data_IF_448728234646
#
_entry.id   IF_448728234646
#
_cell.length_a   1.000
_cell.length_b   1.000
_cell.length_c   1.000
_cell.angle_alpha   90.00
_cell.angle_beta   90.00
_cell.angle_gamma   90.00
#
_symmetry.space_group_name_H-M   'P 1'
#
loop_
_entity.id
_entity.type
_entity.pdbx_description
1 polymer ?
#
# COMPACT_ATOMS: atom_id res chain seq x y z
N UNK A 1 -52.84 -17.00 26.34
CA UNK A 1 -51.84 -17.53 25.86
C UNK A 1 -50.81 -17.76 26.74
N UNK A 2 -50.59 -19.11 26.24
CA UNK A 2 -49.56 -20.05 27.54
C UNK A 2 -48.46 -19.52 27.34
N UNK A 3 -47.73 -19.14 28.59
CA UNK A 3 -46.40 -18.47 28.74
C UNK A 3 -45.70 -20.22 28.36
N UNK A 4 -45.99 -20.90 28.74
CA UNK A 4 -44.80 -22.07 28.51
C UNK A 4 -44.74 -22.72 26.71
N UNK A 5 -45.27 -21.88 25.94
CA UNK A 5 -45.76 -22.25 24.61
C UNK A 5 -44.22 -21.10 23.71
N UNK A 6 -44.48 -20.03 24.73
CA UNK A 6 -43.56 -18.36 24.91
C UNK A 6 -42.41 -19.25 25.17
N UNK A 7 -41.95 -19.75 26.36
CA UNK A 7 -40.98 -20.10 26.81
C UNK A 7 -39.63 -21.27 25.99
N UNK A 8 -40.85 -22.00 25.62
CA UNK A 8 -40.16 -23.27 25.08
C UNK A 8 -39.94 -22.61 23.49
N UNK A 9 -40.32 -22.04 22.76
CA UNK A 9 -40.09 -21.20 21.46
C UNK A 9 -38.80 -20.11 21.72
N UNK A 10 -38.50 -19.59 22.84
CA UNK A 10 -37.19 -18.55 23.10
C UNK A 10 -36.00 -19.93 23.34
N UNK A 11 -36.64 -20.95 24.00
CA UNK A 11 -35.31 -21.96 24.55
C UNK A 11 -34.96 -22.70 23.38
N UNK A 12 -35.72 -22.72 22.04
CA UNK A 12 -35.74 -23.54 20.73
C UNK A 12 -34.80 -22.71 20.01
N UNK A 13 -34.67 -20.95 20.01
CA UNK A 13 -33.88 -20.47 19.16
C UNK A 13 -32.40 -20.09 20.29
N UNK A 14 -32.62 -19.74 21.54
CA UNK A 14 -31.29 -19.50 22.60
C UNK A 14 -30.20 -21.08 22.73
N UNK A 15 -31.09 -22.22 22.44
CA UNK A 15 -29.88 -23.43 22.54
C UNK A 15 -28.92 -23.76 21.52
N UNK A 16 -29.73 -23.57 20.46
CA UNK A 16 -28.66 -23.05 18.86
C UNK A 16 -27.68 -22.71 18.95
N UNK A 17 -28.05 -21.13 19.49
CA UNK A 17 -27.10 -19.94 19.70
C UNK A 17 -25.99 -20.24 20.67
N UNK A 18 -26.41 -21.06 21.48
CA UNK A 18 -25.49 -21.86 23.01
C UNK A 18 -24.86 -22.53 22.56
N UNK A 19 -25.23 -23.75 21.09
CA UNK A 19 -24.10 -24.56 20.96
C UNK A 19 -23.31 -24.04 20.04
N UNK A 20 -23.58 -22.82 19.38
CA UNK A 20 -22.82 -22.26 18.52
C UNK A 20 -21.61 -21.61 19.15
N UNK A 21 -21.60 -21.28 20.31
CA UNK A 21 -20.31 -21.08 21.72
C UNK A 21 -20.13 -22.25 21.99
N UNK A 22 -19.47 -23.02 21.14
CA UNK A 22 -18.52 -23.95 21.56
C UNK A 22 -16.93 -24.14 21.50
N UNK A 23 -16.76 -22.85 22.91
CA UNK A 23 -15.69 -22.50 23.20
C UNK A 23 -14.88 -23.74 23.46
N UNK A 24 -14.95 -24.58 23.66
CA UNK A 24 -13.87 -25.83 24.00
C UNK A 24 -13.26 -26.57 22.39
N UNK A 25 -14.52 -26.87 21.62
CA UNK A 25 -13.50 -27.49 20.21
C UNK A 25 -13.06 -26.60 19.46
N UNK A 26 -13.26 -24.95 19.40
CA UNK A 26 -12.33 -24.46 18.62
C UNK A 26 -11.23 -24.00 19.01
N UNK A 27 -10.51 -24.29 20.20
CA UNK A 27 -9.42 -24.49 20.89
C UNK A 27 -8.34 -25.70 20.03
N UNK A 28 -9.28 -26.55 20.12
CA UNK A 28 -8.58 -27.69 19.39
C UNK A 28 -8.29 -27.58 18.32
N UNK A 29 -9.15 -27.04 17.12
CA UNK A 29 -9.30 -27.15 16.02
C UNK A 29 -7.92 -26.01 15.53
N UNK A 30 -7.90 -24.84 16.31
CA UNK A 30 -7.09 -23.83 15.64
C UNK A 30 -5.22 -24.75 15.92
N UNK A 31 -5.28 -25.61 17.06
CA UNK A 31 -4.27 -26.14 17.67
C UNK A 31 -3.91 -27.40 16.05
N UNK A 32 -4.55 -27.59 15.84
CA UNK A 32 -4.44 -28.55 14.95
C UNK A 32 -4.00 -27.64 13.16
N UNK A 33 -4.79 -26.94 13.08
CA UNK A 33 -4.30 -25.87 11.84
C UNK A 33 -3.52 -25.26 12.22
N UNK A 34 -3.03 -24.78 13.03
CA UNK A 34 -1.62 -24.11 13.35
C UNK A 34 0.11 -24.87 13.19
N UNK A 35 -0.36 -26.44 13.46
CA UNK A 35 0.45 -27.53 13.56
C UNK A 35 0.88 -27.87 11.51
N UNK A 36 -0.35 -27.97 10.73
CA UNK A 36 -0.78 -28.40 9.67
C UNK A 36 0.29 -27.12 9.10
N UNK A 37 -0.37 -25.63 9.16
CA UNK A 37 0.19 -25.07 8.73
C UNK A 37 1.28 -24.55 8.82
N UNK A 38 2.23 -24.61 9.92
CA UNK A 38 3.81 -25.09 10.29
C UNK A 38 4.44 -26.12 9.85
N UNK A 39 3.56 -27.19 9.10
CA UNK A 39 4.45 -28.10 8.61
C UNK A 39 4.19 -27.72 7.25
N UNK A 40 3.13 -27.05 6.58
CA UNK A 40 3.13 -26.80 5.23
C UNK A 40 4.38 -25.46 5.00
N UNK A 41 4.48 -24.68 5.83
CA UNK A 41 5.65 -23.67 5.22
C UNK A 41 6.76 -24.29 5.47
N UNK A 42 7.14 -25.47 6.61
CA UNK A 42 8.67 -25.74 6.28
C UNK A 42 8.96 -26.65 5.06
N UNK A 43 7.49 -27.49 4.72
CA UNK A 43 7.38 -27.88 3.33
C UNK A 43 7.84 -26.98 2.02
N UNK A 44 7.28 -25.79 2.42
CA UNK A 44 7.32 -24.70 1.29
C UNK A 44 9.09 -23.91 1.29
N UNK A 45 9.38 -24.03 2.37
CA UNK A 45 11.02 -23.31 2.46
C UNK A 45 11.76 -24.36 2.35
N UNK A 46 11.74 -25.71 1.97
CA UNK A 46 12.77 -26.75 1.13
C UNK A 46 12.93 -26.59 -0.20
N UNK A 47 11.90 -25.70 -0.85
CA UNK A 47 11.77 -25.75 -2.11
C UNK A 47 12.59 -24.05 -2.96
N UNK A 48 13.28 -24.15 -3.24
CA UNK A 48 13.93 -23.00 -3.65
C UNK A 48 13.11 -22.00 -4.62
N UNK A 49 12.76 -22.76 -5.46
CA UNK A 49 11.67 -21.97 -6.50
C UNK A 49 10.36 -21.12 -5.70
N UNK A 50 10.01 -22.19 -5.09
CA UNK A 50 8.39 -21.34 -4.34
C UNK A 50 8.99 -20.47 -3.32
N UNK A 51 10.23 -20.61 -2.42
CA UNK A 51 10.43 -19.54 -1.77
C UNK A 51 11.17 -18.38 -2.33
N UNK A 52 11.65 -18.47 -3.67
CA UNK A 52 11.92 -17.35 -4.00
C UNK A 52 11.08 -16.05 -4.94
N UNK A 53 10.03 -17.02 -5.30
CA UNK A 53 8.85 -16.25 -6.13
C UNK A 53 7.65 -16.27 -5.52
N UNK A 54 7.07 -16.63 -4.50
CA UNK A 54 5.90 -17.10 -4.26
C UNK A 54 5.60 -15.95 -2.45
N UNK A 55 4.30 -15.90 -2.26
CA UNK A 55 3.81 -14.67 -1.63
C UNK A 55 3.04 -15.99 -0.46
N UNK A 56 2.84 -16.85 -1.05
CA UNK A 56 2.47 -18.05 -0.29
C UNK A 56 2.78 -18.64 1.21
N UNK A 57 4.57 -18.09 1.63
CA UNK A 57 4.67 -18.70 2.73
C UNK A 57 5.30 -17.63 3.63
N UNK A 58 5.00 -16.42 3.13
CA UNK A 58 4.76 -15.31 3.32
C UNK A 58 3.57 -15.03 4.11
N UNK A 59 2.00 -15.41 3.38
CA UNK A 59 0.92 -15.17 3.87
C UNK A 59 0.79 -16.33 4.61
N UNK A 60 1.06 -17.81 4.80
CA UNK A 60 0.87 -18.69 5.69
C UNK A 60 1.60 -18.42 7.38
N UNK A 61 2.75 -18.09 7.16
CA UNK A 61 3.54 -17.09 8.28
C UNK A 61 2.70 -16.23 8.87
N UNK A 62 1.76 -14.83 7.97
CA UNK A 62 0.95 -14.36 8.10
C UNK A 62 -0.26 -14.85 9.44
N UNK A 63 -0.90 -16.05 8.78
CA UNK A 63 -1.96 -16.69 9.31
C UNK A 63 -1.54 -17.07 10.30
N UNK A 64 -0.67 -18.03 10.58
CA UNK A 64 -0.01 -18.76 11.44
C UNK A 64 0.21 -17.64 12.43
N UNK A 65 0.59 -17.04 12.92
CA UNK A 65 1.22 -15.76 13.55
C UNK A 65 -0.35 -15.01 14.66
N UNK A 66 -1.32 -15.09 13.71
CA UNK A 66 -2.55 -14.42 13.94
C UNK A 66 -3.71 -15.43 14.57
N UNK A 67 -3.41 -16.96 14.30
CA UNK A 67 -3.82 -18.35 14.64
C UNK A 67 -3.16 -18.40 16.16
N UNK A 68 -1.94 -18.16 16.30
CA UNK A 68 -1.00 -18.66 17.55
C UNK A 68 -1.66 -17.27 18.53
N UNK A 69 -1.81 -15.94 18.17
CA UNK A 69 -2.08 -15.12 18.91
C UNK A 69 -3.63 -15.29 20.03
N UNK A 70 -4.29 -15.96 18.98
CA UNK A 70 -5.86 -16.45 19.01
C UNK A 70 -6.15 -16.84 20.19
N UNK A 71 -4.69 -18.08 19.71
CA UNK A 71 -4.77 -19.19 20.91
C UNK A 71 -4.82 -19.03 22.44
N UNK A 72 -3.20 -17.79 22.32
CA UNK A 72 -2.61 -16.90 23.58
C UNK A 72 -3.88 -16.23 24.29
N UNK A 73 -5.43 -15.96 23.64
CA UNK A 73 -6.20 -15.25 24.49
C UNK A 73 -5.84 -13.44 23.66
N UNK A 74 -4.87 -13.62 23.03
CA UNK A 74 -4.22 -11.85 22.78
C UNK A 74 -5.44 -11.45 21.58
N UNK A 75 -5.86 -10.46 21.63
CA UNK A 75 -6.97 -9.92 20.26
C UNK A 75 -5.82 -9.36 19.87
N UNK A 76 -5.45 -9.79 18.49
CA UNK A 76 -4.89 -9.73 16.87
C UNK A 76 -6.05 -8.68 16.32
N UNK A 77 -6.32 -7.92 16.25
CA UNK A 77 -7.07 -6.58 15.77
C UNK A 77 -7.27 -5.78 16.50
N UNK A 78 -7.64 -4.59 15.39
CA UNK A 78 -7.86 -3.43 16.11
C UNK A 78 -9.65 -3.59 16.93
N UNK A 79 -9.34 -2.78 17.81
CA UNK A 79 -10.50 -2.86 19.02
C UNK A 79 -11.70 -2.54 18.45
N UNK A 80 -12.84 -3.56 18.35
CA UNK A 80 -13.56 -3.90 17.44
C UNK A 80 -14.80 -2.40 18.08
N UNK A 81 -15.51 -1.43 17.28
CA UNK A 81 -16.26 -0.42 17.99
C UNK A 81 -16.97 -1.06 18.79
N UNK A 82 -16.94 -0.40 20.03
CA UNK A 82 -18.01 -0.57 20.69
C UNK A 82 -19.75 -1.00 20.19
N UNK A 83 -20.27 -1.70 19.91
CA UNK A 83 -21.35 -2.54 20.02
C UNK A 83 -22.34 -1.15 20.29
N UNK A 84 -23.41 -0.49 19.34
CA UNK A 84 -24.12 0.70 19.85
C UNK A 84 -25.57 -0.18 20.82
N UNK A 85 -24.91 -0.53 21.66
CA UNK A 85 -26.19 -1.27 22.55
C UNK A 85 -27.68 -0.92 22.66
N UNK A 86 -27.71 0.21 23.09
CA UNK A 86 -28.86 1.33 22.93
C UNK A 86 -29.55 1.15 21.70
N UNK A 87 -28.62 1.17 20.31
CA UNK A 87 -29.35 0.96 18.93
C UNK A 87 -29.84 -0.15 18.52
N UNK A 88 -29.10 -1.52 18.93
CA UNK A 88 -29.44 -2.68 18.70
C UNK A 88 -30.70 -3.06 19.72
N UNK A 89 -30.93 -2.38 21.18
CA UNK A 89 -32.07 -2.74 21.95
C UNK A 89 -33.25 -2.04 21.25
N UNK A 90 -33.20 -0.83 20.98
CA UNK A 90 -33.95 -0.37 20.34
C UNK A 90 -34.56 -1.01 18.83
N UNK A 91 -33.51 -1.20 18.16
CA UNK A 91 -34.16 -1.81 16.67
C UNK A 91 -34.51 -3.34 17.18
N UNK A 92 -34.06 -3.53 18.26
CA UNK A 92 -34.96 -5.36 18.56
C UNK A 92 -36.10 -5.04 18.90
N UNK A 93 -36.28 -4.25 19.72
CA UNK A 93 -37.50 -3.87 20.01
C UNK A 93 -38.44 -3.65 19.19
N UNK A 94 -38.37 -2.51 18.21
CA UNK A 94 -39.32 -2.30 17.07
C UNK A 94 -39.37 -3.76 16.53
N UNK A 95 -38.59 -4.34 16.01
CA UNK A 95 -38.15 -5.70 15.05
C UNK A 95 -39.48 -7.06 15.77
N UNK A 96 -39.36 -7.05 17.24
CA UNK A 96 -40.18 -7.60 18.01
C UNK A 96 -41.90 -7.26 18.11
N UNK A 97 -41.74 -6.03 18.12
CA UNK A 97 -43.22 -5.02 18.36
C UNK A 97 -43.70 -5.63 16.33
N UNK A 98 -43.14 -5.33 15.68
CA UNK A 98 -43.52 -5.64 14.10
C UNK A 98 -43.91 -7.05 14.19
N UNK A 99 -43.44 -7.73 14.36
CA UNK A 99 -43.20 -9.44 14.15
C UNK A 99 -44.25 -10.15 15.20
N UNK A 100 -45.03 -9.02 16.13
CA UNK A 100 -46.11 -9.94 16.98
C UNK A 100 -46.78 -9.14 16.58
N UNK A 101 -46.97 -8.04 15.77
CA UNK A 101 -48.16 -7.21 14.78
C UNK A 101 -48.33 -8.25 13.62
N UNK A 102 -47.69 -8.76 12.83
CA UNK A 102 -47.48 -9.68 11.78
C UNK A 102 -47.95 -10.71 12.35
N UNK A 103 -47.63 -11.59 13.46
CA UNK A 103 -48.26 -12.71 13.76
C UNK A 103 -49.74 -12.94 14.04
N UNK A 104 -50.43 -11.29 14.54
CA UNK A 104 -52.03 -11.01 15.10
C UNK A 104 -52.45 -11.40 14.04
N UNK A 105 -51.57 -10.28 12.59
CA UNK A 105 -52.65 -10.09 11.38
C UNK A 105 -52.87 -11.05 10.83
N UNK A 106 -51.82 -12.06 10.45
CA UNK A 106 -51.93 -13.85 10.22
C UNK A 106 -52.89 -14.52 10.78
N UNK A 107 -52.81 -14.33 12.29
CA UNK A 107 -53.66 -15.25 12.99
C UNK A 107 -55.03 -14.70 12.64
N UNK A 108 -55.46 -14.20 12.50
CA UNK A 108 -56.80 -13.05 12.22
C UNK A 108 -57.36 -12.89 10.59
N UNK A 109 -56.77 -13.59 9.73
CA UNK A 109 -56.98 -13.80 8.16
C UNK A 109 -56.52 -13.08 6.96
N UNK A 110 -56.42 -11.59 7.92
CA UNK A 110 -55.60 -10.58 6.90
C UNK A 110 -54.21 -10.54 5.92
N UNK A 111 -54.34 -12.05 5.31
CA UNK A 111 -52.93 -12.16 4.46
C UNK A 111 -52.06 -10.99 4.10
N UNK A 112 -52.56 -9.96 3.03
CA UNK A 112 -51.91 -9.35 2.80
C UNK A 112 -51.49 -8.02 3.20
N UNK A 113 -52.01 -8.05 4.87
CA UNK A 113 -51.66 -7.01 5.49
C UNK A 113 -50.38 -6.85 6.45
N UNK A 114 -49.92 -8.72 6.33
CA UNK A 114 -48.79 -9.02 6.83
C UNK A 114 -47.65 -8.30 6.75
N UNK A 115 -47.56 -8.10 5.14
CA UNK A 115 -46.38 -8.33 4.59
C UNK A 115 -45.59 -6.78 4.69
N UNK A 116 -46.74 -5.92 5.02
CA UNK A 116 -45.79 -4.94 5.56
C UNK A 116 -45.23 -4.66 7.28
N UNK A 117 -45.99 -5.05 7.95
CA UNK A 117 -45.00 -5.36 9.28
C UNK A 117 -44.09 -6.22 9.41
N UNK A 118 -44.26 -7.44 8.58
CA UNK A 118 -42.96 -8.48 7.90
C UNK A 118 -41.98 -8.30 7.59
N UNK A 119 -41.94 -6.88 6.49
CA UNK A 119 -40.94 -6.57 6.00
C UNK A 119 -40.15 -5.36 7.01
N UNK A 120 -40.96 -4.98 7.56
CA UNK A 120 -40.45 -4.39 8.71
C UNK A 120 -39.64 -4.96 9.67
N UNK A 121 -40.19 -5.71 10.42
CA UNK A 121 -39.44 -7.05 10.92
C UNK A 121 -38.38 -7.40 10.39
N UNK A 122 -38.03 -7.94 9.27
CA UNK A 122 -37.01 -8.48 8.38
C UNK A 122 -35.78 -7.56 8.91
N UNK A 123 -36.14 -6.07 8.10
CA UNK A 123 -35.22 -5.09 7.34
C UNK A 123 -34.46 -4.69 9.04
N UNK A 124 -35.37 -5.18 10.03
CA UNK A 124 -34.76 -4.52 11.90
C UNK A 124 -33.91 -5.79 12.01
N UNK A 125 -34.11 -6.93 11.63
CA UNK A 125 -33.43 -8.04 11.55
C UNK A 125 -32.19 -7.98 10.89
N UNK A 126 -32.02 -7.65 9.51
CA UNK A 126 -30.74 -7.15 8.82
C UNK A 126 -30.19 -5.92 9.30
N UNK A 127 -30.82 -5.25 9.87
CA UNK A 127 -29.91 -4.13 10.51
C UNK A 127 -29.26 -4.48 11.74
N UNK A 128 -29.74 -5.15 12.85
CA UNK A 128 -28.99 -5.75 13.91
C UNK A 128 -27.84 -6.70 13.33
N UNK A 129 -27.81 -7.99 12.17
CA UNK A 129 -27.21 -8.29 11.97
C UNK A 129 -26.03 -7.25 11.09
N UNK A 130 -26.20 -6.32 10.69
CA UNK A 130 -25.05 -5.37 9.88
C UNK A 130 -24.66 -4.62 10.89
N UNK A 131 -25.12 -4.12 12.11
CA UNK A 131 -24.80 -3.53 13.41
C UNK A 131 -23.42 -4.48 13.99
N UNK A 132 -23.67 -6.06 13.83
CA UNK A 132 -23.26 -6.92 14.49
C UNK A 132 -22.17 -7.50 13.39
N UNK A 133 -22.15 -7.31 12.80
CA UNK A 133 -21.01 -7.95 11.47
C UNK A 133 -20.49 -6.84 11.08
N UNK A 134 -20.71 -5.57 10.98
CA UNK A 134 -20.24 -4.69 10.53
C UNK A 134 -18.97 -4.00 11.06
N UNK A 135 -17.70 -4.19 10.83
CA UNK A 135 -16.00 -4.01 11.15
C UNK A 135 -15.92 -2.39 10.77
N UNK A 136 -16.47 -1.59 10.77
CA UNK A 136 -15.48 -0.41 10.73
C UNK A 136 -14.45 0.18 11.46
N UNK A 137 -13.67 0.75 10.88
CA UNK A 137 -12.55 1.30 12.24
C UNK A 137 -12.55 2.06 12.64
N UNK A 138 -12.84 2.22 13.78
CA UNK A 138 -12.98 3.43 14.35
C UNK A 138 -12.51 5.27 13.66
N UNK A 139 -13.41 6.04 13.03
CA UNK A 139 -12.38 7.33 12.43
C UNK A 139 -11.77 7.96 13.37
N UNK A 140 -10.62 7.79 13.51
CA UNK A 140 -9.82 8.37 14.27
C UNK A 140 -8.44 8.52 13.43
N UNK A 141 -8.56 9.74 12.59
CA UNK A 141 -7.36 10.45 12.18
C UNK A 141 -5.79 10.06 12.04
N UNK A 142 -5.92 8.79 11.11
CA UNK A 142 -4.99 8.48 10.45
C UNK A 142 -4.71 9.65 9.42
N UNK A 143 -3.13 10.27 9.32
CA UNK A 143 -2.95 11.14 8.15
C UNK A 143 -1.87 9.91 7.52
N UNK A 144 -3.09 9.00 6.63
CA UNK A 144 -2.70 7.93 6.10
C UNK A 144 -3.67 7.99 4.96
N UNK A 145 -2.91 7.79 3.42
CA UNK A 145 -3.91 7.73 2.19
C UNK A 145 -5.33 6.51 2.90
N UNK A 146 -5.99 7.11 1.66
CA UNK A 146 -7.13 6.14 1.95
C UNK A 146 -7.12 4.64 1.44
N UNK A 147 -7.17 3.90 2.15
CA UNK A 147 -7.36 2.48 2.26
C UNK A 147 -5.70 2.02 2.94
N UNK A 148 -5.47 3.06 3.18
CA UNK A 148 -3.91 2.29 3.88
C UNK A 148 -4.34 1.72 5.52
N UNK A 149 -3.37 1.06 5.57
CA UNK A 149 -3.05 0.64 7.32
C UNK A 149 -2.20 0.96 7.80
N UNK A 150 -2.29 1.61 8.96
CA UNK A 150 -0.56 1.79 9.38
C UNK A 150 0.09 0.24 10.11
N UNK A 151 1.32 0.49 10.10
CA UNK A 151 2.16 -0.57 10.03
C UNK A 151 2.51 -0.45 12.03
N UNK A 152 2.56 0.93 12.82
CA UNK A 152 2.91 1.51 13.76
C UNK A 152 1.52 0.89 14.82
N UNK A 153 1.16 -0.37 15.47
CA UNK A 153 0.24 -1.04 16.05
C UNK A 153 1.01 -1.12 17.38
N UNK A 154 -0.12 -0.50 18.57
CA UNK A 154 0.05 -1.17 19.97
C UNK A 154 0.51 -2.13 20.22
N UNK A 155 0.23 -2.86 19.57
CA UNK A 155 -0.13 -4.44 19.72
C UNK A 155 1.27 -5.05 19.62
N UNK A 156 1.92 -5.86 20.86
CA UNK A 156 3.29 -6.66 20.38
C UNK A 156 3.18 -7.73 19.11
N UNK A 157 1.55 -8.13 18.67
CA UNK A 157 1.93 -9.13 18.34
C UNK A 157 1.63 -8.98 16.59
N UNK A 158 1.31 -7.49 16.53
CA UNK A 158 1.63 -6.92 15.12
C UNK A 158 3.29 -6.46 14.44
N UNK A 159 3.58 -5.85 16.07
CA UNK A 159 4.94 -5.77 15.57
C UNK A 159 5.68 -6.88 15.50
N UNK A 160 5.25 -8.10 16.04
CA UNK A 160 5.66 -9.67 15.46
C UNK A 160 5.35 -10.19 14.04
N UNK A 161 4.03 -9.75 13.84
CA UNK A 161 4.17 -10.05 12.28
C UNK A 161 4.30 -9.72 11.49
N UNK A 162 4.76 -8.36 11.76
CA UNK A 162 5.15 -6.74 10.78
C UNK A 162 6.82 -7.22 10.52
N UNK A 163 7.17 -7.71 12.04
CA UNK A 163 8.38 -8.17 11.87
C UNK A 163 8.92 -9.36 11.50
N UNK A 164 8.20 -10.22 11.54
CA UNK A 164 8.27 -11.40 10.90
C UNK A 164 7.71 -11.14 9.15
N UNK A 165 7.11 -10.59 8.90
CA UNK A 165 7.19 -9.97 7.15
C UNK A 165 8.27 -9.48 6.50
N UNK A 166 8.83 -8.54 7.48
CA UNK A 166 9.72 -8.10 7.26
C UNK A 166 11.03 -9.24 7.42
N UNK A 167 11.60 -9.94 8.06
CA UNK A 167 12.31 -10.63 8.25
C UNK A 167 12.04 -12.10 7.54
N UNK A 168 10.94 -12.44 7.31
CA UNK A 168 10.38 -13.24 5.68
C UNK A 168 11.00 -13.02 4.85
N UNK A 169 10.71 -11.43 4.08
CA UNK A 169 11.49 -11.07 3.27
C UNK A 169 12.38 -10.42 3.88
N UNK A 170 13.53 -11.13 4.59
CA UNK A 170 14.71 -10.39 4.72
C UNK A 170 15.67 -11.78 5.02
N UNK A 171 15.68 -11.95 3.68
CA UNK A 171 17.35 -12.44 2.99
C UNK A 171 18.00 -10.92 2.70
N UNK A 172 18.12 -10.40 3.87
CA UNK A 172 18.77 -9.13 3.87
C UNK A 172 19.23 -8.32 2.84
N UNK A 173 17.64 -7.10 3.05
CA UNK A 173 16.98 -6.34 1.88
C UNK A 173 18.51 -5.12 1.53
N UNK A 174 19.12 -5.68 0.79
CA UNK A 174 20.31 -4.77 0.44
C UNK A 174 19.89 -3.62 -0.72
N UNK A 175 19.14 -3.22 -0.75
CA UNK A 175 18.53 -1.92 -1.25
C UNK A 175 19.06 -0.87 -0.55
N UNK A 176 18.45 -1.09 0.88
CA UNK A 176 19.00 -0.01 1.68
C UNK A 176 20.52 0.04 2.01
N UNK A 177 21.26 -0.97 1.70
CA UNK A 177 22.66 -0.72 2.25
C UNK A 177 23.20 -0.12 1.68
N UNK A 178 24.69 0.36 1.35
CA UNK A 178 25.31 1.58 1.14
C UNK A 178 25.15 0.41 -0.48
N UNK A 179 25.11 1.56 -1.77
CA UNK A 179 24.58 1.19 -3.10
C UNK A 179 23.70 1.08 -3.79
N UNK A 180 22.73 -0.36 -2.50
CA UNK A 180 21.70 -0.29 -2.78
C UNK A 180 20.38 0.19 -3.70
N UNK A 181 19.60 0.21 -4.48
CA UNK A 181 18.86 0.48 -5.23
C UNK A 181 18.17 1.96 -4.55
N UNK A 182 17.40 1.93 -3.24
CA UNK A 182 16.81 2.50 -2.23
C UNK A 182 17.95 3.35 -1.71
N UNK A 183 18.84 2.89 -0.99
CA UNK A 183 20.13 3.80 -1.05
C UNK A 183 20.09 5.31 -1.60
N UNK A 184 20.97 4.47 -2.96
CA UNK A 184 20.95 5.57 -4.06
C UNK A 184 20.19 6.66 -4.32
N UNK A 185 18.40 6.08 -4.70
CA UNK A 185 17.37 7.06 -4.51
C UNK A 185 17.13 7.75 -3.29
N UNK A 186 17.80 7.56 -2.30
CA UNK A 186 17.44 8.62 -1.04
C UNK A 186 19.07 9.94 -1.28
N UNK A 187 20.37 8.65 -1.60
CA UNK A 187 21.26 9.73 -1.47
C UNK A 187 21.08 10.77 -2.70
N UNK A 188 20.56 10.41 -3.95
CA UNK A 188 20.01 11.36 -5.23
C UNK A 188 19.07 12.26 -4.54
N UNK A 189 17.84 12.07 -3.86
CA UNK A 189 16.87 12.99 -3.14
C UNK A 189 18.03 13.86 -2.40
N UNK A 190 18.48 13.29 -1.06
CA UNK A 190 19.29 14.34 -0.49
C UNK A 190 20.18 15.56 -1.03
N UNK A 191 21.14 15.27 -2.02
CA UNK A 191 21.49 15.62 -2.44
C UNK A 191 21.55 16.55 -3.67
N UNK A 192 20.23 16.35 -4.13
CA UNK A 192 19.35 17.29 -5.18
C UNK A 192 18.60 18.22 -4.53
N UNK A 193 17.89 17.88 -3.60
CA UNK A 193 17.13 18.98 -2.35
C UNK A 193 18.00 19.86 -1.66
N UNK A 194 19.41 19.73 -1.28
CA UNK A 194 20.01 20.13 -0.74
C UNK A 194 20.63 21.59 -1.52
N UNK A 195 20.83 21.29 -2.67
CA UNK A 195 21.67 21.89 -4.13
C UNK A 195 22.85 21.38 -4.18
N UNK A 196 23.18 20.51 -4.11
CA UNK A 196 24.38 19.45 -4.09
C UNK A 196 24.00 19.26 -5.56
N UNK A 197 23.55 19.60 -6.61
CA UNK A 197 23.50 18.86 -7.92
C UNK A 197 24.62 18.20 -8.74
N UNK A 198 26.08 18.69 -8.29
CA UNK A 198 26.80 17.67 -8.83
C UNK A 198 27.11 16.96 -9.01
N UNK A 199 26.86 16.24 -6.91
CA UNK A 199 26.98 15.24 -6.05
C UNK A 199 26.04 14.18 -6.46
N UNK A 200 24.60 15.01 -6.95
CA UNK A 200 23.57 14.67 -7.00
C UNK A 200 24.02 13.60 -8.65
N UNK A 201 24.20 14.24 -9.44
CA UNK A 201 24.71 13.14 -10.78
C UNK A 201 25.64 12.22 -10.40
N UNK A 202 26.19 11.86 -9.63
CA UNK A 202 26.93 10.44 -9.41
C UNK A 202 26.28 9.78 -8.88
N UNK A 203 25.15 9.89 -8.70
CA UNK A 203 23.71 8.58 -8.40
C UNK A 203 23.01 8.68 -9.54
N UNK A 204 22.99 9.21 -10.77
CA UNK A 204 21.94 9.38 -11.62
C UNK A 204 23.15 8.57 -12.99
N UNK A 205 22.35 8.29 -13.53
CA UNK A 205 22.26 7.17 -14.89
C UNK A 205 23.02 8.37 -16.17
N UNK A 206 24.34 8.15 -16.80
CA UNK A 206 24.87 8.99 -18.03
C UNK A 206 23.55 9.57 -18.86
N UNK A 207 22.73 8.51 -19.29
CA UNK A 207 21.25 8.99 -20.04
C UNK A 207 20.41 9.87 -19.87
N UNK A 208 20.32 9.91 -18.27
CA UNK A 208 19.56 10.39 -17.63
C UNK A 208 20.32 11.91 -17.82
N UNK A 209 21.57 12.09 -17.16
CA UNK A 209 21.95 13.35 -17.15
C UNK A 209 21.95 14.22 -18.86
N UNK A 210 22.75 13.10 -19.72
CA UNK A 210 22.25 13.58 -21.25
C UNK A 210 20.91 14.26 -21.46
N UNK A 211 19.81 13.63 -21.00
CA UNK A 211 18.74 13.93 -21.22
C UNK A 211 18.01 15.42 -20.58
N UNK A 212 19.00 15.65 -19.72
CA UNK A 212 18.35 16.85 -18.61
C UNK A 212 19.43 18.05 -19.58
N UNK A 213 20.36 17.71 -19.53
CA UNK A 213 21.10 18.87 -20.33
C UNK A 213 20.42 18.94 -21.92
N UNK A 214 20.48 18.09 -22.77
CA UNK A 214 19.82 18.78 -24.08
C UNK A 214 18.08 19.01 -23.44
N UNK A 215 17.22 18.80 -22.71
CA UNK A 215 16.35 19.49 -22.34
C UNK A 215 16.48 20.78 -22.35
N UNK A 216 17.89 20.97 -21.43
CA UNK A 216 18.00 22.48 -20.94
C UNK A 216 18.09 23.02 -22.25
N UNK A 217 19.42 23.00 -22.84
CA UNK A 217 19.74 23.48 -24.43
C UNK A 217 18.78 23.76 -25.58
N UNK A 218 17.41 22.62 -25.45
CA UNK A 218 16.81 22.73 -26.18
C UNK A 218 15.68 24.37 -25.83
N UNK A 219 15.61 24.08 -24.42
CA UNK A 219 14.90 24.91 -23.93
C UNK A 219 15.49 26.58 -24.11
N UNK A 220 16.51 26.51 -24.55
CA UNK A 220 17.80 27.63 -24.34
C UNK A 220 18.72 28.06 -25.85
N UNK A 221 17.42 27.37 -27.30
CA UNK A 221 17.88 27.34 -28.74
C UNK A 221 18.01 28.71 -29.06
N UNK A 222 17.79 29.86 -28.35
CA UNK A 222 17.82 31.09 -28.57
C UNK A 222 18.64 31.80 -28.37
N UNK A 223 19.74 31.31 -27.21
CA UNK A 223 20.96 31.24 -27.34
C UNK A 223 21.76 30.32 -27.57
N UNK A 224 21.80 29.24 -27.73
CA UNK A 224 22.54 28.39 -28.57
C UNK A 224 22.48 27.91 -29.81
N UNK A 225 21.52 28.57 -30.58
CA UNK A 225 21.25 28.06 -31.70
C UNK A 225 20.43 26.72 -32.24
N UNK A 226 20.39 26.74 -33.72
CA UNK A 226 19.19 25.83 -33.64
C UNK A 226 19.57 24.83 -34.58
N UNK A 227 20.92 24.64 -34.74
CA UNK A 227 21.88 23.64 -35.48
C UNK A 227 21.91 22.14 -34.50
N UNK A 228 21.33 21.19 -35.29
CA UNK A 228 21.25 19.89 -33.92
C UNK A 228 22.47 18.99 -33.65
N UNK A 229 23.54 19.36 -34.60
CA UNK A 229 24.68 18.98 -34.50
C UNK A 229 26.05 19.36 -33.51
N UNK A 230 25.53 20.88 -33.70
CA UNK A 230 26.29 21.65 -32.71
C UNK A 230 25.55 21.30 -31.24
N UNK A 231 24.42 21.61 -31.03
CA UNK A 231 24.00 21.16 -29.61
C UNK A 231 24.07 19.50 -29.19
N UNK A 232 24.22 18.81 -30.27
CA UNK A 232 24.56 17.28 -29.56
C UNK A 232 25.73 17.55 -29.47
N UNK A 233 27.24 18.00 -29.95
CA UNK A 233 27.98 17.86 -29.81
C UNK A 233 28.55 18.82 -28.11
N UNK A 234 28.06 20.00 -28.18
CA UNK A 234 27.82 20.58 -26.81
C UNK A 234 27.15 19.72 -25.85
N UNK A 235 25.88 19.10 -25.70
CA UNK A 235 25.51 18.09 -24.84
C UNK A 235 26.55 17.70 -24.67
N UNK A 236 26.74 16.49 -25.12
CA UNK A 236 28.02 15.47 -24.91
C UNK A 236 29.21 16.04 -24.63
N UNK A 237 29.64 17.55 -24.64
CA UNK A 237 30.60 18.05 -23.97
C UNK A 237 30.38 18.62 -22.73
N UNK A 238 29.30 18.96 -22.41
CA UNK A 238 28.53 19.30 -20.89
C UNK A 238 28.32 18.47 -20.18
N UNK A 239 27.69 16.91 -20.49
CA UNK A 239 27.80 15.80 -19.91
C UNK A 239 28.93 15.04 -19.51
N UNK A 240 29.89 15.03 -20.25
CA UNK A 240 30.88 13.96 -19.93
C UNK A 240 32.52 14.72 -19.65
N UNK A 241 32.36 16.37 -19.75
CA UNK A 241 33.46 17.63 -19.45
C UNK A 241 32.79 18.36 -18.57
N UNK A 242 31.95 18.69 -18.48
CA UNK A 242 31.60 19.81 -18.20
C UNK A 242 31.67 21.15 -18.53
N UNK A 243 32.02 21.19 -20.37
CA UNK A 243 32.63 22.60 -20.88
C UNK A 243 31.83 23.01 -21.70
N UNK A 244 31.51 24.40 -22.23
CA UNK A 244 32.35 25.24 -21.47
C UNK A 244 31.65 25.34 -20.03
N UNK A 245 32.67 26.01 -19.02
CA UNK A 245 32.48 25.94 -17.59
C UNK A 245 30.94 27.20 -17.57
N UNK A 246 30.92 28.10 -18.61
CA UNK A 246 29.95 29.20 -18.54
C UNK A 246 28.67 28.50 -18.31
N UNK A 247 28.35 27.64 -19.48
CA UNK A 247 27.15 26.99 -19.60
C UNK A 247 27.09 25.86 -18.67
N UNK A 248 28.01 25.01 -18.44
CA UNK A 248 27.73 24.24 -17.36
C UNK A 248 26.86 24.90 -15.82
N UNK A 249 27.72 26.20 -15.79
CA UNK A 249 27.63 26.33 -14.43
C UNK A 249 26.14 26.86 -14.69
N UNK A 250 25.53 27.60 -15.81
CA UNK A 250 24.09 28.16 -16.02
C UNK A 250 23.11 26.58 -15.72
N UNK A 251 23.68 25.64 -16.56
CA UNK A 251 23.02 24.48 -16.42
C UNK A 251 22.68 24.08 -14.93
N UNK A 252 23.97 23.82 -14.24
CA UNK A 252 23.99 23.52 -12.88
C UNK A 252 22.59 24.54 -11.98
N UNK A 253 23.10 25.63 -12.29
CA UNK A 253 21.95 26.55 -11.27
C UNK A 253 20.79 26.52 -11.51
N UNK A 254 20.51 26.36 -12.97
CA UNK A 254 19.09 26.21 -13.37
C UNK A 254 18.54 24.97 -12.86
N UNK A 255 19.23 23.80 -13.17
CA UNK A 255 18.69 22.75 -12.19
C UNK A 255 18.48 22.38 -10.92
N UNK A 256 19.83 23.22 -10.09
CA UNK A 256 19.85 23.09 -8.81
C UNK A 256 18.84 24.00 -8.21
N UNK A 257 18.23 25.22 -8.96
CA UNK A 257 16.91 26.12 -8.49
C UNK A 257 15.56 24.85 -8.78
N UNK A 258 15.58 24.41 -9.41
CA UNK A 258 14.27 23.82 -9.91
C UNK A 258 14.25 22.33 -8.66
N UNK A 259 15.40 21.30 -9.13
CA UNK A 259 15.49 20.73 -7.55
C UNK A 259 15.41 21.20 -6.40
N UNK A 260 16.09 22.14 -6.04
CA UNK A 260 15.19 22.74 -4.45
C UNK A 260 14.11 23.43 -4.51
N UNK A 261 13.56 23.97 -5.54
CA UNK A 261 12.50 24.59 -5.32
C UNK A 261 10.85 23.68 -5.13
N UNK A 262 11.23 22.47 -6.00
CA UNK A 262 10.11 21.30 -6.11
C UNK A 262 9.97 20.34 -5.08
N UNK A 263 11.28 20.20 -4.76
CA UNK A 263 11.86 19.11 -3.34
C UNK A 263 12.18 19.70 -2.07
N UNK A 264 12.60 21.00 -1.48
CA UNK A 264 12.06 21.64 -0.45
C UNK A 264 11.25 20.94 0.72
N UNK A 265 9.89 20.87 0.10
CA UNK A 265 9.42 20.69 0.71
C UNK A 265 9.44 19.08 1.38
N UNK A 266 9.96 18.49 0.69
CA UNK A 266 10.15 16.79 1.26
C UNK A 266 11.14 16.73 2.38
N UNK A 267 10.85 15.45 3.55
CA UNK A 267 11.72 15.34 4.16
C UNK A 267 11.98 13.77 3.80
N UNK A 268 13.83 13.66 3.89
CA UNK A 268 13.68 12.16 2.92
C UNK A 268 13.50 11.26 4.84
N UNK A 269 14.03 12.12 5.65
CA UNK A 269 13.65 10.79 6.91
C UNK A 269 12.17 10.74 7.27
N UNK A 270 11.63 11.32 6.53
CA UNK A 270 9.74 11.17 6.82
C UNK A 270 9.49 9.90 5.74
N UNK A 271 10.38 9.84 4.79
CA UNK A 271 9.90 8.90 3.75
C UNK A 271 10.71 7.64 3.90
N UNK A 272 9.57 6.08 3.45
CA UNK A 272 10.02 4.99 4.03
C UNK A 272 9.88 4.15 1.88
N UNK A 273 10.55 3.72 1.60
CA UNK A 273 10.66 2.78 0.62
C UNK A 273 9.80 1.48 0.52
N UNK A 274 8.92 1.04 -0.51
CA UNK A 274 8.24 -0.05 -0.92
C UNK A 274 8.66 -1.33 -0.51
N UNK A 275 8.24 -2.00 0.43
CA UNK A 275 8.68 -3.41 1.13
C UNK A 275 9.14 -4.37 -0.06
N UNK A 276 8.56 -4.36 -1.23
CA UNK A 276 8.63 -5.84 -2.57
C UNK A 276 9.46 -4.42 -3.44
N UNK A 277 10.58 -5.85 -4.14
CA UNK A 277 11.17 -4.84 -5.11
C UNK A 277 10.38 -5.01 -6.62
N UNK A 278 10.22 -4.44 -7.37
CA UNK A 278 9.31 -4.32 -8.53
C UNK A 278 10.29 -4.20 -9.92
N UNK A 279 10.63 -5.17 -10.56
CA UNK A 279 11.31 -5.67 -11.66
C UNK A 279 10.81 -5.15 -13.10
N UNK A 280 11.21 -3.65 -13.43
CA UNK A 280 11.10 -3.24 -14.77
C UNK A 280 11.21 -3.86 -16.13
N UNK A 281 12.71 -4.32 -16.01
CA UNK A 281 13.79 -5.46 -16.98
C UNK A 281 14.70 -5.95 -16.04
N UNK A 282 15.21 -6.32 -17.01
CA UNK A 282 16.47 -7.57 -16.12
C UNK A 282 17.08 -6.64 -15.71
N UNK A 283 17.52 -5.19 -15.69
CA UNK A 283 18.64 -4.37 -14.97
C UNK A 283 17.76 -3.32 -14.29
N UNK A 284 17.02 -3.16 -14.55
CA UNK A 284 16.32 -1.77 -14.22
C UNK A 284 14.90 -2.58 -12.87
N UNK A 285 14.93 -1.45 -12.48
CA UNK A 285 14.22 -2.01 -10.91
C UNK A 285 13.24 -0.11 -10.50
N UNK A 286 12.02 -0.65 -10.27
CA UNK A 286 11.36 0.63 -10.12
C UNK A 286 11.19 0.54 -8.24
N UNK A 287 11.52 1.65 -8.08
CA UNK A 287 11.91 2.32 -6.22
C UNK A 287 10.83 3.48 -6.06
N UNK A 288 9.96 2.98 -4.87
CA UNK A 288 8.93 4.20 -4.50
C UNK A 288 9.14 4.38 -2.98
N UNK A 289 9.51 5.74 -2.90
CA UNK A 289 9.93 6.23 -2.13
C UNK A 289 8.20 6.86 -1.55
N UNK A 290 7.39 6.52 -0.24
CA UNK A 290 6.54 7.20 0.22
C UNK A 290 6.49 8.22 1.36
N UNK A 291 6.02 8.48 1.64
CA UNK A 291 5.97 9.66 3.04
C UNK A 291 5.38 8.42 4.04
N UNK A 292 5.64 7.52 5.19
CA UNK A 292 5.47 7.06 6.33
C UNK A 292 4.94 7.97 7.25
N UNK A 293 4.88 9.34 7.58
CA UNK A 293 4.59 10.10 8.66
C UNK A 293 4.94 9.65 9.58
N UNK A 294 4.42 9.55 11.06
CA UNK A 294 4.20 9.64 12.43
C UNK A 294 4.15 7.79 12.70
N UNK A 295 3.57 7.18 11.56
CA UNK A 295 3.21 5.68 11.52
C UNK A 295 4.22 5.00 11.75
N UNK A 296 5.72 5.29 11.02
CA UNK A 296 6.69 4.46 10.56
C UNK A 296 6.78 4.26 9.43
N UNK A 297 5.41 3.64 8.77
CA UNK A 297 5.19 2.88 7.47
C UNK A 297 3.17 2.42 7.61
N UNK A 298 3.13 2.13 6.19
CA UNK A 298 1.59 1.18 6.26
C UNK A 298 1.67 0.69 4.88
N UNK A 299 0.34 -0.57 4.86
CA UNK A 299 0.04 -1.33 4.37
C UNK A 299 -1.00 -0.97 3.31
N UNK A 300 -0.99 -0.65 2.27
CA UNK A 300 -2.01 -0.74 0.90
C UNK A 300 -2.46 -2.01 0.49
N UNK A 301 -3.89 -2.29 0.80
CA UNK A 301 -4.39 -3.62 0.29
C UNK A 301 -4.74 -3.55 -1.51
N UNK A 302 -4.74 -2.52 -1.93
CA UNK A 302 -5.58 -2.15 -3.19
C UNK A 302 -4.46 -1.47 -4.15
N UNK A 303 -4.64 -1.15 -5.31
CA UNK A 303 -3.92 -0.16 -6.29
C UNK A 303 -4.61 1.37 -5.47
N UNK A 304 -4.34 2.05 -4.37
CA UNK A 304 -3.91 3.04 -4.27
C UNK A 304 -2.78 3.99 -4.62
N UNK A 305 -3.26 5.42 -4.90
CA UNK A 305 -2.52 6.33 -5.01
C UNK A 305 -1.83 7.04 -3.94
N UNK A 306 -0.85 7.20 -4.02
CA UNK A 306 -0.23 7.87 -2.28
C UNK A 306 0.34 8.84 -2.56
N UNK A 307 -0.18 10.12 -2.04
CA UNK A 307 0.29 11.70 -2.07
C UNK A 307 2.01 11.64 -2.09
N UNK A 308 2.22 12.27 -2.77
CA UNK A 308 3.91 13.19 -2.79
C UNK A 308 4.38 11.52 -2.69
N UNK A 309 4.45 10.41 -2.97
CA UNK A 309 5.42 9.19 -3.16
C UNK A 309 6.05 9.81 -4.33
N UNK A 310 7.37 9.39 -4.46
CA UNK A 310 8.25 9.65 -5.77
C UNK A 310 8.80 8.48 -6.05
N UNK A 311 8.64 8.70 -7.32
CA UNK A 311 8.37 7.16 -7.93
C UNK A 311 10.59 7.22 -9.12
N UNK A 312 10.91 6.54 -9.03
CA UNK A 312 12.35 6.52 -9.41
C UNK A 312 12.40 4.92 -10.30
N UNK A 313 13.30 5.30 -11.22
CA UNK A 313 13.92 4.12 -12.09
C UNK A 313 14.97 4.32 -11.85
N UNK A 314 15.76 3.17 -11.47
CA UNK A 314 16.52 2.61 -11.34
C UNK A 314 17.29 2.17 -12.41
N UNK A 315 18.92 2.07 -12.84
CA UNK A 315 19.31 1.05 -13.47
C UNK A 315 20.43 0.49 -13.10
N UNK A 316 20.61 -1.02 -13.42
CA UNK A 316 22.10 -1.69 -12.98
C UNK A 316 22.89 -1.75 -13.98
N UNK A 317 23.81 -0.81 -13.65
CA UNK A 317 25.32 -0.45 -14.58
C UNK A 317 26.74 -0.69 -13.71
N UNK A 318 27.42 -2.03 -14.29
CA UNK A 318 28.60 -2.13 -14.06
C UNK A 318 28.80 -2.48 -12.49
N UNK A 319 27.43 -3.10 -12.06
CA UNK A 319 27.57 -3.65 -10.05
C UNK A 319 27.60 -2.27 -9.53
N UNK A 320 26.73 -1.10 -10.14
CA UNK A 320 26.22 0.22 -9.40
C UNK A 320 25.27 0.25 -9.97
N UNK A 321 24.04 0.55 -8.82
CA UNK A 321 22.99 1.45 -9.06
C UNK A 321 22.74 2.62 -9.04
N UNK A 322 22.12 3.41 -10.57
CA UNK A 322 22.01 4.46 -11.22
C UNK A 322 20.35 4.95 -10.88
N UNK A 323 19.99 6.34 -10.62
CA UNK A 323 18.76 6.27 -10.60
C UNK A 323 18.66 6.85 -12.66
N UNK A 324 18.19 6.42 -13.15
CA UNK A 324 17.56 6.11 -14.48
C UNK A 324 16.31 7.02 -15.05
N UNK A 325 15.06 7.51 -14.34
CA UNK A 325 14.35 8.49 -14.45
C UNK A 325 13.84 8.65 -12.75
N UNK A 326 12.94 9.91 -12.41
CA UNK A 326 12.45 10.14 -11.50
C UNK A 326 11.03 10.83 -11.94
N UNK A 327 10.38 10.80 -13.39
CA UNK A 327 9.44 11.64 -13.73
C UNK A 327 8.33 10.48 -14.22
N UNK A 328 9.30 9.46 -14.71
CA UNK A 328 8.52 8.56 -15.16
C UNK A 328 8.80 6.94 -15.01
N UNK A 329 7.76 5.99 -15.53
CA UNK A 329 8.42 4.99 -14.98
C UNK A 329 9.32 3.90 -16.67
N UNK A 330 9.48 4.40 -17.17
CA UNK A 330 10.39 4.25 -18.44
C UNK A 330 11.84 5.12 -18.47
N UNK A 331 12.61 4.37 -18.81
CA UNK A 331 14.57 5.26 -19.14
C UNK A 331 13.62 6.31 -20.09
N UNK A 332 14.50 7.49 -19.95
CA UNK A 332 14.56 8.36 -20.57
C UNK A 332 15.18 7.91 -22.26
N UNK A 333 15.14 8.27 -23.05
CA UNK A 333 15.77 8.06 -24.54
C UNK A 333 16.28 10.07 -24.72
N UNK A 334 17.62 10.11 -25.24
CA UNK A 334 18.58 11.17 -25.49
C UNK A 334 17.94 11.74 -27.09
N UNK A 335 17.86 12.25 -27.29
CA UNK A 335 17.31 13.14 -28.80
C UNK A 335 16.97 14.59 -28.79
N UNK A 336 16.53 15.41 -29.27
CA UNK A 336 15.73 16.60 -30.07
C UNK A 336 14.47 16.47 -30.52
N UNK A 337 13.67 16.74 -29.74
CA UNK A 337 13.52 17.09 -27.67
C UNK A 337 13.97 15.86 -26.98
N UNK A 338 14.89 15.60 -26.18
CA UNK A 338 14.63 13.97 -25.16
C UNK A 338 13.59 13.74 -25.03
N UNK A 339 13.48 12.74 -24.90
CA UNK A 339 11.85 11.86 -24.42
C UNK A 339 11.75 11.38 -22.73
N UNK A 340 10.86 11.85 -22.22
CA UNK A 340 10.96 11.16 -20.55
C UNK A 340 10.25 9.91 -20.12
N UNK A 341 9.30 9.79 -21.70
CA UNK A 341 8.00 8.90 -21.26
C UNK A 341 8.40 8.12 -22.40
N UNK A 342 7.55 6.65 -22.38
CA UNK A 342 7.80 6.24 -23.44
C UNK A 342 6.09 6.61 -24.15
N UNK A 343 6.33 6.79 -25.62
CA UNK A 343 5.46 7.74 -26.30
C UNK A 343 4.38 6.80 -26.94
N UNK A 344 4.77 5.53 -26.89
CA UNK A 344 3.82 4.40 -27.49
C UNK A 344 2.64 3.58 -25.90
N UNK A 345 2.89 4.51 -25.15
CA UNK A 345 1.45 4.00 -24.47
C UNK A 345 0.54 4.56 -24.71
N UNK A 346 -0.61 3.79 -24.97
CA UNK A 346 -1.76 3.63 -25.78
C UNK A 346 -2.52 4.24 -24.59
N UNK A 347 -2.60 4.67 -23.25
CA UNK A 347 -2.99 5.70 -22.47
C UNK A 347 -2.40 6.95 -23.16
N UNK A 348 -1.78 7.71 -23.67
CA UNK A 348 -1.32 8.67 -23.93
C UNK A 348 -1.82 9.15 -25.31
N UNK A 349 -1.72 7.78 -26.12
CA UNK A 349 -3.04 8.46 -27.06
C UNK A 349 -4.25 8.58 -27.17
N UNK A 350 -4.75 8.00 -26.25
CA UNK A 350 -6.28 8.21 -25.75
C UNK A 350 -6.52 9.96 -24.66
N UNK A 351 -5.24 10.20 -24.58
CA UNK A 351 -5.63 11.82 -24.11
C UNK A 351 -6.13 12.92 -25.10
N UNK A 352 -7.52 13.49 -25.08
CA UNK A 352 -7.50 14.34 -26.35
C UNK A 352 -7.22 15.37 -26.54
N UNK A 353 -6.62 16.49 -27.43
CA UNK A 353 -5.50 17.19 -27.70
C UNK A 353 -5.70 18.39 -27.11
#
# INVERSE_FOLDING_TARGET
MDLEALAKAAVAVLVPVGTLIGVGSRRSRLRHEIRENLTLVKELEQDDVIREHSLATAWLQGKITVDVAKLAGRSLGTPKKPIPWGSIVVTGLIGAAFGLWTWYLARDGFVWYVTFPGVASALMLISIMGQLTGRELPPGSSDLPEGATPVRTDTAAEQIASSIALAASSGLDGRFAEGGQVWVCYQFLTSMREGRYEEGLTFADHDWALCRVQSWLWNNRDSFGADLGELDSLAASLANHHEPTEAWAGFVETETNQFVTTWEPLDPDRYGAASHRRRIARDYDLVILAPVGSSGGYFVTSATAVPNALIFVVHRESDAWLVSNHVGMAPPTPGWPPVWWATQDPSIEALDD
#
